data_IF_028963358455
#
_entry.id   IF_028963358455
#
_cell.length_a   1.000
_cell.length_b   1.000
_cell.length_c   1.000
_cell.angle_alpha   90.00
_cell.angle_beta   90.00
_cell.angle_gamma   90.00
#
_symmetry.space_group_name_H-M   'P 1'
#
loop_
_entity.id
_entity.type
_entity.pdbx_description
1 polymer ?
#
# COMPACT_ATOMS: atom_id res chain seq x y z
N UNK A 1 8.78 1.74 -0.46
CA UNK A 1 9.20 0.52 -1.31
C UNK A 1 8.23 -0.03 -1.03
N UNK A 2 8.00 -1.23 -1.76
CA UNK A 2 6.80 -2.14 -2.10
C UNK A 2 7.10 -3.48 -1.53
N UNK A 3 6.06 -3.62 -0.60
CA UNK A 3 5.90 -5.24 -0.58
C UNK A 3 4.51 -6.18 -1.05
N UNK A 4 5.58 -7.36 -2.13
CA UNK A 4 4.03 -8.05 -2.47
C UNK A 4 4.03 -9.18 -1.94
N UNK A 5 2.85 -9.48 -1.12
CA UNK A 5 2.70 -10.72 -0.32
C UNK A 5 1.82 -11.34 -1.38
N UNK A 6 2.12 -13.16 -0.74
CA UNK A 6 1.61 -13.84 -2.06
C UNK A 6 1.95 -13.92 -3.89
N UNK A 7 2.93 -13.18 -3.58
CA UNK A 7 3.73 -13.09 -5.56
C UNK A 7 4.17 -14.61 -5.90
N UNK A 8 3.17 -14.67 -7.01
CA UNK A 8 3.75 -16.43 -7.52
C UNK A 8 3.81 -15.76 -8.93
N UNK A 9 4.88 -16.31 -9.34
CA UNK A 9 4.95 -16.63 -10.60
C UNK A 9 4.12 -16.44 -12.07
N UNK A 10 3.47 -15.62 -12.61
CA UNK A 10 2.60 -15.30 -13.37
C UNK A 10 2.12 -16.57 -14.52
N UNK A 11 0.64 -17.52 -14.56
CA UNK A 11 0.57 -18.58 -15.29
C UNK A 11 0.09 -18.21 -16.39
N UNK A 12 0.39 -16.63 -17.12
CA UNK A 12 -0.01 -15.99 -17.72
C UNK A 12 0.78 -15.32 -18.79
N UNK A 13 1.94 -15.18 -18.62
CA UNK A 13 3.06 -14.64 -19.41
C UNK A 13 3.39 -13.35 -19.57
N UNK A 14 2.72 -12.42 -18.57
CA UNK A 14 2.40 -11.20 -17.88
C UNK A 14 3.93 -10.54 -17.15
N UNK A 15 4.65 -9.57 -17.93
CA UNK A 15 5.71 -9.46 -16.72
C UNK A 15 5.37 -8.61 -16.23
N UNK A 16 4.27 -7.56 -15.75
CA UNK A 16 3.79 -6.75 -14.76
C UNK A 16 4.31 -7.02 -13.45
N UNK A 17 4.94 -6.99 -12.66
CA UNK A 17 5.66 -7.51 -11.35
C UNK A 17 4.31 -7.13 -10.24
N UNK A 18 3.82 -6.53 -10.12
CA UNK A 18 2.48 -5.77 -9.65
C UNK A 18 1.03 -7.42 -9.45
N UNK A 19 0.79 -7.42 -11.03
CA UNK A 19 -0.15 -8.30 -11.27
C UNK A 19 0.24 -9.71 -10.76
N UNK A 20 1.10 -10.00 -10.18
CA UNK A 20 1.30 -11.73 -9.73
C UNK A 20 1.55 -11.17 -8.41
N UNK A 21 0.46 -10.79 -7.44
CA UNK A 21 0.38 -10.77 -5.76
C UNK A 21 -0.71 -10.34 -5.79
N UNK A 22 -1.62 -11.22 -4.81
CA UNK A 22 -3.17 -10.77 -4.57
C UNK A 22 -3.20 -9.57 -3.51
N UNK A 23 -2.24 -9.07 -2.93
CA UNK A 23 -1.83 -8.08 -1.90
C UNK A 23 -0.98 -7.90 -2.29
N UNK A 24 -1.02 -5.97 -2.32
CA UNK A 24 0.15 -4.78 -2.42
C UNK A 24 -0.10 -3.91 -0.85
N UNK A 25 1.32 -4.13 -0.88
CA UNK A 25 1.31 -3.16 0.42
C UNK A 25 2.37 -2.24 0.31
N UNK A 26 1.87 -0.90 -0.26
CA UNK A 26 3.11 0.46 -0.36
C UNK A 26 3.30 1.07 0.76
N UNK A 27 4.52 1.56 0.68
CA UNK A 27 4.89 2.19 1.68
C UNK A 27 5.79 3.23 1.48
N UNK A 28 5.97 4.59 2.17
CA UNK A 28 6.24 5.48 2.01
C UNK A 28 7.06 6.20 3.40
N UNK A 29 7.96 6.97 3.72
CA UNK A 29 8.21 7.68 4.92
C UNK A 29 7.84 8.70 4.16
N UNK A 30 6.88 9.72 5.44
CA UNK A 30 6.23 11.10 5.71
C UNK A 30 7.44 12.32 4.80
N UNK A 31 7.78 12.59 4.02
CA UNK A 31 8.50 13.64 3.74
C UNK A 31 7.67 15.24 3.05
N UNK A 32 8.24 15.79 3.69
CA UNK A 32 7.38 17.48 3.64
C UNK A 32 5.69 17.60 3.69
N UNK A 33 5.54 16.38 4.58
CA UNK A 33 4.01 16.22 4.69
C UNK A 33 3.39 15.66 3.52
N UNK A 34 4.28 15.05 2.52
CA UNK A 34 3.08 14.12 1.51
C UNK A 34 4.43 12.90 1.65
N UNK A 35 4.14 12.07 0.63
CA UNK A 35 4.50 10.59 0.08
C UNK A 35 6.00 11.09 -0.17
N UNK A 36 6.64 9.93 -0.08
CA UNK A 36 8.24 10.25 -1.03
C UNK A 36 7.91 10.55 -2.60
N UNK A 37 8.53 11.15 -3.42
CA UNK A 37 8.84 10.98 -4.66
C UNK A 37 8.82 9.78 -5.31
N UNK A 38 9.37 8.54 -4.79
CA UNK A 38 9.64 7.71 -5.52
C UNK A 38 8.09 6.53 -5.32
N UNK A 39 7.52 7.26 -4.66
CA UNK A 39 5.88 6.46 -4.35
C UNK A 39 5.22 7.21 -5.13
N UNK A 40 5.08 8.48 -5.08
CA UNK A 40 4.44 9.55 -6.13
C UNK A 40 5.24 8.64 -7.63
N UNK A 41 6.00 8.82 -7.81
CA UNK A 41 6.32 8.81 -9.34
C UNK A 41 5.84 7.04 -9.96
N UNK A 42 5.76 6.46 -9.08
CA UNK A 42 5.29 5.11 -9.29
C UNK A 42 4.07 5.29 -9.89
N UNK A 43 3.01 5.48 -8.64
CA UNK A 43 1.71 6.00 -8.43
C UNK A 43 1.00 6.62 -10.28
N UNK A 44 2.11 7.76 -10.02
CA UNK A 44 1.46 8.38 -11.51
C UNK A 44 1.89 7.53 -12.58
N UNK A 45 2.70 6.66 -12.91
CA UNK A 45 2.97 5.88 -13.84
C UNK A 45 2.06 4.96 -13.76
N UNK A 46 1.49 3.93 -12.76
CA UNK A 46 0.27 2.83 -12.54
C UNK A 46 -0.31 3.78 -13.32
N UNK A 47 -1.34 5.04 -13.08
CA UNK A 47 -2.33 5.50 -13.22
C UNK A 47 -2.17 6.21 -14.84
N UNK A 48 -1.63 6.29 -15.03
CA UNK A 48 -0.91 6.23 -16.88
C UNK A 48 -1.16 5.38 -17.75
N UNK A 49 -1.10 4.77 -17.47
CA UNK A 49 -0.67 3.14 -18.07
C UNK A 49 -2.60 2.86 -18.60
N UNK A 50 -3.25 2.22 -19.49
CA UNK A 50 -4.47 1.95 -20.31
C UNK A 50 -4.59 0.83 -19.98
N UNK A 51 -4.05 -0.54 -20.01
CA UNK A 51 -4.09 -1.87 -19.52
C UNK A 51 -3.64 -2.57 -18.28
N UNK A 52 -2.98 -1.90 -17.46
CA UNK A 52 -2.76 -2.56 -16.11
C UNK A 52 -4.35 -2.56 -14.85
N UNK A 53 -5.38 -1.89 -15.38
CA UNK A 53 -6.64 -1.86 -14.59
C UNK A 53 -6.96 -3.03 -14.18
N UNK A 54 -7.16 -3.69 -15.18
CA UNK A 54 -8.18 -4.93 -15.50
C UNK A 54 -7.15 -6.03 -14.54
N UNK A 55 -5.90 -5.94 -15.05
CA UNK A 55 -4.62 -6.37 -13.83
C UNK A 55 -4.39 -6.49 -12.19
N UNK A 56 -4.75 -5.17 -12.02
CA UNK A 56 -4.71 -4.87 -11.05
C UNK A 56 -6.17 -4.54 -10.01
N UNK A 57 -7.15 -4.97 -10.61
CA UNK A 57 -8.83 -5.28 -10.21
C UNK A 57 -8.94 -6.00 -9.27
N UNK A 58 -9.36 -5.82 -8.37
CA UNK A 58 -10.07 -6.55 -7.10
C UNK A 58 -8.52 -7.31 -6.15
N UNK A 59 -7.48 -6.55 -6.54
CA UNK A 59 -6.06 -7.09 -5.21
C UNK A 59 -6.44 -5.96 -4.27
N UNK A 60 -6.33 -6.43 -3.26
CA UNK A 60 -6.34 -5.80 -1.68
C UNK A 60 -5.15 -4.69 -1.63
N UNK A 61 -5.09 -3.90 -1.13
CA UNK A 61 -4.17 -2.59 -0.95
C UNK A 61 -4.07 -2.27 0.78
N UNK A 62 -2.50 -2.23 1.17
CA UNK A 62 -2.58 -2.12 2.52
C UNK A 62 -1.38 -0.79 2.44
N UNK A 63 -1.46 0.48 2.82
CA UNK A 63 -0.81 1.30 2.96
C UNK A 63 0.29 1.68 4.48
N UNK A 64 1.59 1.65 4.41
CA UNK A 64 2.32 2.07 5.45
C UNK A 64 3.13 3.17 5.33
N UNK A 65 2.66 4.07 6.12
CA UNK A 65 3.54 5.69 6.47
C UNK A 65 4.66 5.41 7.68
N UNK A 66 5.72 5.80 7.33
CA UNK A 66 6.80 6.05 8.09
C UNK A 66 6.90 7.10 8.83
N UNK A 67 6.47 7.64 10.13
CA UNK A 67 6.81 8.99 10.02
C UNK A 67 6.83 9.99 11.72
N UNK A 68 7.91 10.81 11.78
CA UNK A 68 8.54 11.14 13.23
C UNK A 68 7.73 12.17 14.02
N UNK A 69 6.37 12.14 13.83
CA UNK A 69 5.48 13.08 14.45
C UNK A 69 4.03 12.82 14.01
N UNK A 70 2.97 13.36 15.13
CA UNK A 70 1.64 13.06 14.82
C UNK A 70 1.56 13.87 13.80
N UNK A 71 1.25 13.81 12.48
CA UNK A 71 1.01 14.70 11.41
C UNK A 71 -0.81 14.75 10.81
N UNK A 72 -1.77 15.88 10.40
CA UNK A 72 -2.49 16.12 10.20
C UNK A 72 -2.59 15.34 8.76
N UNK A 73 -1.78 15.46 8.07
CA UNK A 73 -1.49 14.91 6.59
C UNK A 73 -1.75 13.81 6.84
N UNK A 74 -1.62 12.64 7.85
CA UNK A 74 -2.22 11.28 7.57
C UNK A 74 -3.55 10.95 7.08
N UNK A 75 -4.55 11.67 7.61
CA UNK A 75 -5.83 11.86 7.20
C UNK A 75 -5.69 12.02 4.93
N UNK A 76 -5.45 12.82 4.77
CA UNK A 76 -5.06 13.33 3.72
C UNK A 76 -4.27 12.15 2.84
N UNK A 77 -3.08 11.73 3.04
CA UNK A 77 -2.19 10.67 2.66
C UNK A 77 -3.11 9.72 2.69
N UNK A 78 -4.13 9.03 3.53
CA UNK A 78 -5.37 7.74 3.65
C UNK A 78 -5.63 7.99 2.61
N UNK A 79 -6.40 9.36 2.45
CA UNK A 79 -7.67 9.34 1.45
C UNK A 79 -7.16 9.75 0.11
N UNK A 80 -5.88 10.24 -0.52
CA UNK A 80 -4.98 10.32 -1.49
C UNK A 80 -4.84 9.05 -2.06
N UNK A 81 -4.69 7.91 -1.12
CA UNK A 81 -4.25 6.33 -1.37
C UNK A 81 -5.52 5.71 -2.02
N UNK A 82 -7.06 6.16 -0.69
CA UNK A 82 -7.86 5.81 -1.64
C UNK A 82 -8.10 6.23 -2.55
N UNK A 83 -8.30 7.12 -3.20
CA UNK A 83 -8.48 7.84 -4.10
C UNK A 83 -7.96 7.09 -5.74
N UNK A 84 -6.25 7.12 -5.58
CA UNK A 84 -5.61 5.92 -6.15
C UNK A 84 -6.22 4.61 -6.15
N UNK A 85 -6.76 3.92 -5.22
CA UNK A 85 -6.91 2.74 -5.47
C UNK A 85 -8.40 2.53 -6.27
N UNK A 86 -9.18 3.43 -6.09
CA UNK A 86 -10.57 3.53 -6.39
C UNK A 86 -10.44 3.39 -7.74
N UNK A 87 -9.78 4.70 -8.73
CA UNK A 87 -8.95 4.77 -10.01
C UNK A 87 -8.43 3.86 -10.66
N UNK A 88 -7.98 2.84 -9.72
CA UNK A 88 -7.47 2.05 -10.15
C UNK A 88 -7.92 0.68 -10.69
N UNK A 89 -9.10 0.39 -9.89
CA UNK A 89 -10.13 -0.34 -9.35
C UNK A 89 -9.30 -1.56 -8.44
N UNK A 90 -8.55 -0.69 -7.52
CA UNK A 90 -8.22 -1.64 -6.41
C UNK A 90 -8.84 -1.51 -5.02
N UNK A 91 -8.92 -2.60 -4.23
CA UNK A 91 -9.67 -2.50 -3.41
C UNK A 91 -8.59 -2.10 -1.79
N UNK A 92 -8.71 -0.84 -1.38
CA UNK A 92 -8.13 -0.54 -0.07
C UNK A 92 -8.40 -0.48 1.29
N UNK A 93 -7.72 -1.93 2.07
CA UNK A 93 -7.99 -1.76 3.03
C UNK A 93 -7.41 -0.70 4.30
N UNK A 94 -6.97 0.16 4.16
CA UNK A 94 -6.75 1.22 4.73
C UNK A 94 -4.80 1.57 5.63
N UNK A 95 -4.74 2.30 5.87
CA UNK A 95 -3.56 2.68 6.12
C UNK A 95 -2.61 2.53 8.01
N UNK A 96 -1.59 1.88 7.93
CA UNK A 96 -0.59 1.93 9.13
C UNK A 96 -0.08 3.05 9.31
N UNK A 97 0.43 3.33 10.48
CA UNK A 97 1.53 4.57 10.42
C UNK A 97 2.54 4.09 11.79
N UNK A 98 3.89 4.30 11.21
CA UNK A 98 4.70 3.69 12.71
C UNK A 98 5.15 5.20 13.18
N UNK A 99 4.70 5.32 14.78
CA UNK A 99 5.77 6.24 15.63
C UNK A 99 7.34 5.87 15.82
N UNK A 100 8.62 7.18 15.19
CA UNK A 100 9.95 6.76 15.13
C UNK A 100 10.21 7.75 17.04
N UNK A 101 9.06 7.07 18.22
CA UNK A 101 9.45 7.48 19.36
C UNK A 101 10.71 6.54 19.75
N UNK A 102 11.63 6.16 19.47
CA UNK A 102 12.30 5.27 19.76
C UNK A 102 11.98 4.72 21.77
N UNK A 103 11.26 4.63 22.27
CA UNK A 103 11.23 3.78 23.42
C UNK A 103 10.81 3.00 23.57
N UNK A 104 9.66 2.22 22.78
CA UNK A 104 9.58 0.49 23.16
C UNK A 104 9.17 -0.09 21.63
N UNK A 105 9.48 -0.63 21.31
CA UNK A 105 9.22 -1.67 20.20
C UNK A 105 8.14 -2.13 20.31
N UNK A 106 7.04 -2.23 21.27
CA UNK A 106 6.02 -2.76 21.81
C UNK A 106 4.48 -2.11 21.83
N UNK A 107 4.86 -0.91 20.54
CA UNK A 107 3.47 -0.23 20.77
C UNK A 107 3.34 -0.67 19.12
N UNK A 108 3.27 -1.22 18.11
CA UNK A 108 2.94 -1.10 16.67
C UNK A 108 1.58 -1.74 16.64
N UNK A 109 0.91 -0.71 15.91
CA UNK A 109 0.18 -0.97 15.25
C UNK A 109 -0.34 -2.20 14.31
N UNK A 110 0.86 -2.33 14.08
CA UNK A 110 1.19 -3.97 13.42
C UNK A 110 0.45 -4.73 13.57
N UNK A 111 -0.13 -4.98 14.32
CA UNK A 111 -0.58 -6.10 15.48
C UNK A 111 -2.15 -5.86 14.77
N UNK A 112 -2.63 -4.50 14.37
CA UNK A 112 -4.04 -4.24 13.64
C UNK A 112 -3.71 -4.52 11.97
N UNK A 113 -2.71 -3.68 11.53
CA UNK A 113 -2.47 -4.30 10.19
C UNK A 113 -2.24 -5.88 9.88
N UNK A 114 -1.31 -6.59 10.72
CA UNK A 114 -1.01 -8.10 10.59
C UNK A 114 -2.45 -8.77 10.72
N UNK A 115 -3.21 -8.67 11.97
CA UNK A 115 -4.74 -9.01 11.93
C UNK A 115 -5.56 -8.76 10.59
N UNK A 116 -5.53 -7.68 10.01
CA UNK A 116 -6.02 -7.25 9.22
C UNK A 116 -5.37 -8.17 7.79
N UNK A 117 -4.52 -7.98 7.80
CA UNK A 117 -3.45 -8.64 6.94
C UNK A 117 -3.67 -10.54 6.46
N UNK A 118 -3.97 -11.06 8.44
CA UNK A 118 -3.95 -12.39 8.06
C UNK A 118 -5.41 -12.55 7.93
N UNK A 119 -6.29 -11.67 7.98
CA UNK A 119 -8.09 -12.54 8.04
C UNK A 119 -7.79 -11.69 6.23
N UNK A 120 -7.33 -11.36 5.69
CA UNK A 120 -7.22 -10.73 4.22
C UNK A 120 -6.79 -12.21 3.56
N UNK A 121 -5.70 -12.87 4.53
CA UNK A 121 -4.89 -14.13 3.79
C UNK A 121 -5.86 -15.05 3.73
N UNK A 122 -6.94 -15.35 5.09
CA UNK A 122 -7.49 -16.34 5.71
C UNK A 122 -8.71 -16.99 4.90
N UNK A 123 -9.27 -15.55 4.34
CA UNK A 123 -10.73 -15.34 3.24
C UNK A 123 -10.63 -15.73 1.99
N UNK A 124 -9.35 -15.35 1.44
CA UNK A 124 -9.02 -15.99 -0.23
C UNK A 124 -8.37 -17.08 -0.29
#
# INVERSE_FOLDING_TARGET
MIYLVNASPNRNGNSFKLSQADVLVFTSPIYWWSFSGLLKTLLDRVADVHEPQEALKGKKVFFLLQGSQPSKEIEMLDYVMSRFCQNCGLEYEGLAVTNHELKEIEGWELAALQEKLDKVLSEG
#
